data_IF_079417213252
#
_entry.id   IF_079417213252
#
_cell.length_a   1.000
_cell.length_b   1.000
_cell.length_c   1.000
_cell.angle_alpha   90.00
_cell.angle_beta   90.00
_cell.angle_gamma   90.00
#
_symmetry.space_group_name_H-M   'P 1'
#
loop_
_entity.id
_entity.type
_entity.pdbx_description
1 polymer ?
#
# COMPACT_ATOMS: atom_id res chain seq x y z
N UNK A 1 20.43 37.54 26.16
CA UNK A 1 21.26 36.41 26.16
C UNK A 1 20.32 35.85 25.32
N UNK A 2 21.46 34.90 23.91
CA UNK A 2 20.46 34.05 23.05
C UNK A 2 20.25 32.50 23.93
N UNK A 3 19.60 31.72 23.96
CA UNK A 3 20.10 30.52 24.47
C UNK A 3 20.17 29.82 23.23
N UNK A 4 21.58 28.72 22.27
CA UNK A 4 21.60 28.54 21.65
C UNK A 4 20.68 27.13 22.51
N UNK A 5 19.90 26.72 21.22
CA UNK A 5 19.25 25.38 21.40
C UNK A 5 20.27 24.29 20.74
N UNK A 6 20.47 23.64 22.10
CA UNK A 6 21.71 22.33 21.38
C UNK A 6 21.14 21.38 20.40
N UNK A 7 21.44 21.37 20.04
CA UNK A 7 21.22 20.16 18.53
C UNK A 7 20.79 18.74 18.69
N UNK A 8 19.27 18.67 18.81
CA UNK A 8 18.75 17.14 19.48
C UNK A 8 19.51 16.16 18.67
N UNK A 9 20.19 15.22 19.37
CA UNK A 9 20.81 14.31 18.76
C UNK A 9 19.85 13.39 18.62
N UNK A 10 19.81 13.56 16.90
CA UNK A 10 19.06 11.90 16.53
C UNK A 10 19.88 10.73 16.10
N UNK A 11 19.33 9.50 16.44
CA UNK A 11 20.22 8.48 16.15
C UNK A 11 19.61 7.54 15.42
N UNK A 12 19.99 6.67 14.29
CA UNK A 12 19.32 5.45 13.58
C UNK A 12 20.03 4.32 14.05
N UNK A 13 19.20 3.53 14.55
CA UNK A 13 19.24 2.24 15.31
C UNK A 13 18.32 0.97 14.88
N UNK A 14 19.04 -0.11 14.99
CA UNK A 14 17.64 -1.07 14.42
C UNK A 14 16.26 -1.23 15.53
N UNK A 15 15.34 -1.72 14.54
CA UNK A 15 14.25 -1.42 15.10
C UNK A 15 14.22 -2.60 16.56
N UNK A 16 13.35 -2.13 17.54
CA UNK A 16 13.22 -3.46 18.94
C UNK A 16 11.81 -3.27 19.68
N UNK A 17 11.42 -4.10 20.65
CA UNK A 17 9.98 -4.61 20.22
C UNK A 17 9.54 -3.29 21.29
N UNK A 18 10.22 -2.75 21.94
CA UNK A 18 10.08 -1.48 22.64
C UNK A 18 9.60 -0.28 21.94
N UNK A 19 9.60 -0.04 20.62
CA UNK A 19 9.59 0.80 19.35
C UNK A 19 8.11 1.18 18.92
N UNK A 20 7.24 -0.56 19.25
CA UNK A 20 6.05 -1.14 18.19
C UNK A 20 5.04 0.35 18.43
N UNK A 21 4.96 0.67 19.26
CA UNK A 21 4.04 1.25 20.06
C UNK A 21 4.03 2.96 18.60
N UNK A 22 5.43 3.38 19.00
CA UNK A 22 5.60 4.79 18.59
C UNK A 22 5.97 4.63 17.20
N UNK A 23 6.09 3.90 16.51
CA UNK A 23 6.31 2.84 14.92
C UNK A 23 4.85 2.91 14.50
N UNK A 24 3.95 2.06 14.94
CA UNK A 24 2.86 2.19 14.89
C UNK A 24 1.84 3.99 14.25
N UNK A 25 2.19 4.50 15.52
CA UNK A 25 1.54 5.72 15.50
C UNK A 25 2.23 7.20 14.55
N UNK A 26 3.50 6.53 13.76
CA UNK A 26 4.33 7.03 12.44
C UNK A 26 3.55 6.68 11.92
N UNK A 27 3.11 5.31 11.44
CA UNK A 27 3.19 4.46 10.33
C UNK A 27 1.14 5.29 10.23
N UNK A 28 0.07 5.11 10.97
CA UNK A 28 -0.89 5.75 11.08
C UNK A 28 -1.32 7.41 11.12
N UNK A 29 0.23 7.90 11.42
CA UNK A 29 0.45 9.63 11.38
C UNK A 29 0.26 9.71 9.43
N UNK A 30 0.84 8.90 8.82
CA UNK A 30 1.14 8.84 7.47
C UNK A 30 -0.11 8.24 6.19
N UNK A 31 -0.98 7.67 7.00
CA UNK A 31 -1.99 7.40 6.74
C UNK A 31 -2.98 7.85 5.68
N UNK A 32 -3.18 7.07 4.38
CA UNK A 32 -4.46 7.47 3.75
C UNK A 32 -5.88 7.17 3.68
N UNK A 33 -6.77 8.46 3.37
CA UNK A 33 -8.18 8.26 3.51
C UNK A 33 -8.78 6.90 3.10
N UNK A 34 -9.14 5.67 4.38
CA UNK A 34 -9.36 4.51 4.03
C UNK A 34 -8.35 3.33 3.99
N UNK A 35 -7.25 3.42 4.19
CA UNK A 35 -5.94 3.03 4.11
C UNK A 35 -6.26 2.44 5.94
N UNK A 36 -6.29 1.29 6.17
CA UNK A 36 -6.80 0.86 7.50
C UNK A 36 -5.89 1.05 8.40
N UNK A 37 -6.06 0.72 9.79
CA UNK A 37 -4.86 0.93 10.50
C UNK A 37 -3.84 0.09 10.79
N UNK A 38 -2.40 0.34 11.13
CA UNK A 38 -1.93 -0.80 11.50
C UNK A 38 -1.76 -0.92 12.87
N UNK A 39 -2.15 -2.02 13.10
CA UNK A 39 -2.48 -3.22 14.55
C UNK A 39 -0.42 -3.80 14.67
N UNK A 40 -0.51 -4.47 15.39
CA UNK A 40 0.19 -4.90 16.15
C UNK A 40 0.67 -6.28 15.03
N UNK A 41 -0.17 -6.96 15.08
CA UNK A 41 -0.29 -8.10 13.65
C UNK A 41 0.52 -7.85 12.70
N UNK A 42 0.16 -6.83 12.23
CA UNK A 42 -0.08 -6.16 10.67
C UNK A 42 1.93 -5.73 10.69
N UNK A 43 2.02 -5.09 11.83
CA UNK A 43 3.56 -4.61 11.97
C UNK A 43 4.43 -6.27 12.36
N UNK A 44 4.01 -6.62 12.57
CA UNK A 44 4.24 -8.12 13.39
C UNK A 44 4.59 -9.18 11.50
N UNK A 45 3.41 -9.07 11.04
CA UNK A 45 3.88 -9.78 9.60
C UNK A 45 4.30 -8.76 8.68
N UNK A 46 4.64 -7.75 8.25
CA UNK A 46 5.63 -6.87 8.17
C UNK A 46 6.97 -6.80 8.25
N UNK A 47 7.26 -7.54 9.05
CA UNK A 47 8.53 -7.49 9.98
C UNK A 47 8.88 -9.09 9.57
N UNK A 48 8.15 -10.09 9.58
CA UNK A 48 8.28 -11.25 8.44
C UNK A 48 8.70 -11.47 7.00
N UNK A 49 8.08 -10.31 6.25
CA UNK A 49 8.07 -10.03 5.29
C UNK A 49 6.94 -10.81 4.26
N UNK A 50 6.86 -10.44 3.32
CA UNK A 50 5.76 -10.53 2.38
C UNK A 50 5.63 -12.77 2.75
N UNK A 51 4.35 -13.31 2.44
CA UNK A 51 4.60 -14.83 2.16
C UNK A 51 5.33 -15.31 1.26
N UNK A 52 5.68 -16.21 1.16
CA UNK A 52 6.53 -16.64 0.20
C UNK A 52 5.97 -17.04 -1.35
N UNK A 53 6.16 -16.13 -1.96
CA UNK A 53 5.49 -16.00 -3.44
C UNK A 53 7.10 -17.51 -4.50
N UNK A 54 5.88 -18.23 -4.46
CA UNK A 54 6.89 -19.28 -4.76
C UNK A 54 7.48 -18.97 -6.03
N UNK A 55 8.75 -19.26 -6.24
CA UNK A 55 9.96 -18.38 -7.54
C UNK A 55 10.56 -17.92 -6.34
N UNK A 56 10.90 -17.12 -5.64
CA UNK A 56 11.94 -16.12 -4.87
C UNK A 56 12.50 -17.28 -3.77
N UNK A 57 14.14 -17.30 -3.98
CA UNK A 57 14.71 -18.44 -2.85
C UNK A 57 15.10 -17.11 -1.65
N UNK A 58 14.59 -18.08 -0.47
CA UNK A 58 14.79 -17.48 0.57
C UNK A 58 14.38 -16.44 0.83
N UNK A 59 13.33 -15.55 0.84
CA UNK A 59 12.86 -14.03 1.48
C UNK A 59 14.06 -13.32 2.82
N UNK A 60 14.99 -12.52 2.36
CA UNK A 60 15.30 -12.25 3.29
C UNK A 60 14.42 -11.40 4.09
N UNK A 61 14.24 -11.38 5.53
CA UNK A 61 12.96 -10.64 6.82
C UNK A 61 13.39 -9.02 5.58
N UNK A 62 12.57 -8.09 6.02
CA UNK A 62 13.01 -6.93 5.99
C UNK A 62 14.37 -6.34 7.21
N UNK A 63 14.90 -5.31 6.79
CA UNK A 63 15.57 -4.87 7.95
C UNK A 63 14.93 -3.53 8.31
N UNK A 64 14.63 -3.69 9.78
CA UNK A 64 13.74 -2.41 9.89
C UNK A 64 14.72 -1.29 10.79
N UNK A 65 15.14 -0.12 10.61
CA UNK A 65 15.59 0.75 11.14
C UNK A 65 14.77 1.83 11.69
N UNK A 66 15.11 2.12 13.03
CA UNK A 66 14.10 3.27 13.88
C UNK A 66 15.25 4.64 14.16
N UNK A 67 14.66 5.98 13.42
CA UNK A 67 15.03 7.33 13.92
C UNK A 67 14.77 7.33 15.28
N UNK A 68 15.59 7.42 16.13
CA UNK A 68 15.05 8.32 17.58
C UNK A 68 16.05 9.43 18.17
N UNK A 69 14.44 10.11 18.28
CA UNK A 69 15.73 11.40 19.38
C UNK A 69 16.32 11.31 20.74
N UNK A 70 17.15 12.12 21.36
CA UNK A 70 17.58 12.10 22.53
C UNK A 70 17.06 11.35 23.86
N UNK A 71 15.72 11.35 24.03
CA UNK A 71 14.71 10.57 24.72
C UNK A 71 14.70 9.11 24.22
N UNK A 72 15.35 8.61 23.38
CA UNK A 72 15.03 7.07 22.86
C UNK A 72 13.66 6.56 22.25
N UNK A 73 12.78 7.97 21.84
CA UNK A 73 11.31 8.19 20.98
C UNK A 73 11.46 8.17 19.71
N UNK A 74 10.79 6.84 18.97
CA UNK A 74 10.64 6.85 17.75
C UNK A 74 10.16 8.33 16.92
N UNK A 75 11.18 9.09 16.12
CA UNK A 75 10.92 10.18 15.19
C UNK A 75 10.60 9.38 13.64
N UNK A 76 11.10 8.68 13.18
CA UNK A 76 10.95 7.95 11.96
C UNK A 76 11.26 6.72 11.61
N UNK A 77 10.82 5.71 10.43
CA UNK A 77 11.38 4.21 10.70
C UNK A 77 11.87 4.07 8.91
N UNK A 78 11.57 3.06 8.52
CA UNK A 78 12.19 2.44 7.72
C UNK A 78 13.18 1.03 7.53
N UNK A 79 12.23 0.68 6.32
CA UNK A 79 12.22 -0.77 6.08
C UNK A 79 12.84 -1.20 5.12
N UNK A 80 13.64 -1.62 4.60
CA UNK A 80 14.30 -2.37 3.17
C UNK A 80 14.82 -3.73 3.62
N UNK A 81 15.30 -3.83 2.26
CA UNK A 81 15.67 -5.57 1.91
C UNK A 81 16.56 -5.38 0.53
N UNK A 82 17.55 -6.26 0.78
CA UNK A 82 18.82 -6.55 -0.09
C UNK A 82 19.09 -7.84 -0.63
N UNK A 83 19.06 -8.21 -2.18
CA UNK A 83 19.40 -9.38 -2.59
C UNK A 83 20.94 -9.02 -3.02
N UNK A 84 21.52 -10.11 -2.42
CA UNK A 84 22.88 -9.62 -2.67
C UNK A 84 23.26 -10.51 -3.87
N UNK A 85 22.29 -11.61 -4.25
CA UNK A 85 22.91 -12.41 -5.67
C UNK A 85 22.52 -11.79 -7.04
N UNK A 86 21.61 -10.87 -6.64
CA UNK A 86 20.80 -10.51 -8.41
C UNK A 86 21.40 -8.50 -7.79
N UNK A 87 22.20 -7.95 -6.61
CA UNK A 87 22.64 -7.22 -6.32
C UNK A 87 21.56 -5.84 -6.47
N UNK A 88 20.20 -6.12 -5.49
CA UNK A 88 19.18 -4.89 -6.13
C UNK A 88 18.57 -5.01 -4.39
N UNK A 89 18.15 -3.72 -4.51
CA UNK A 89 17.97 -3.21 -2.83
C UNK A 89 16.62 -2.79 -3.05
N UNK A 90 15.54 -2.74 -1.96
CA UNK A 90 14.65 -2.15 -2.48
C UNK A 90 14.04 -1.06 -1.01
N UNK A 91 13.37 -0.48 -1.05
CA UNK A 91 13.10 0.27 -0.17
C UNK A 91 11.47 0.08 0.16
N UNK A 92 10.78 -0.81 0.92
CA UNK A 92 9.66 -1.10 1.02
C UNK A 92 9.03 0.03 1.73
N UNK A 93 9.32 0.59 2.33
CA UNK A 93 8.15 1.84 3.27
C UNK A 93 8.97 2.55 4.33
N UNK A 94 8.68 4.28 4.49
CA UNK A 94 9.29 4.82 5.35
C UNK A 94 8.11 6.00 5.69
N UNK A 95 8.11 6.65 7.22
CA UNK A 95 7.33 6.74 7.57
C UNK A 95 8.16 8.25 9.15
N UNK A 96 7.69 9.20 8.50
CA UNK A 96 8.39 10.10 9.80
C UNK A 96 7.64 11.41 9.98
N UNK A 97 6.02 11.21 9.79
CA UNK A 97 4.86 12.13 9.77
C UNK A 97 5.47 13.58 8.76
N UNK A 98 6.33 13.11 7.30
CA UNK A 98 6.44 14.11 6.70
C UNK A 98 7.16 15.06 6.54
N UNK A 99 8.17 14.95 8.41
CA UNK A 99 9.05 15.38 8.81
C UNK A 99 10.88 15.43 7.60
N UNK A 100 11.01 16.13 6.74
CA UNK A 100 11.96 16.21 6.04
C UNK A 100 13.34 16.02 6.24
N UNK A 101 13.97 16.41 6.93
CA UNK A 101 14.95 16.31 7.42
C UNK A 101 14.99 14.13 8.85
N UNK A 102 14.26 14.14 8.88
CA UNK A 102 14.26 12.91 9.69
C UNK A 102 14.33 11.29 8.29
N UNK A 103 13.40 11.82 6.98
CA UNK A 103 13.29 10.95 5.90
C UNK A 103 14.39 11.26 5.33
N UNK A 104 15.41 12.32 4.76
CA UNK A 104 17.05 12.45 4.70
C UNK A 104 17.66 11.80 5.30
N UNK A 105 17.68 11.73 7.05
CA UNK A 105 18.25 10.71 7.95
C UNK A 105 18.29 9.60 7.54
N UNK A 106 17.00 9.20 7.26
CA UNK A 106 16.68 7.56 7.50
C UNK A 106 17.03 7.26 5.78
N UNK A 107 16.52 7.66 4.75
CA UNK A 107 17.12 7.08 3.42
C UNK A 107 18.82 7.33 3.05
N UNK A 108 19.22 8.38 3.61
CA UNK A 108 20.80 7.96 4.06
C UNK A 108 21.65 6.66 4.07
N UNK A 109 21.02 6.65 5.47
CA UNK A 109 21.34 5.40 6.38
C UNK A 109 20.45 4.01 5.13
N UNK A 110 19.51 4.11 5.09
CA UNK A 110 19.03 2.91 4.23
C UNK A 110 20.30 2.25 2.68
N UNK A 111 20.44 3.66 2.13
CA UNK A 111 21.22 4.12 0.89
C UNK A 111 22.99 3.85 1.17
N UNK A 112 23.13 3.94 2.65
CA UNK A 112 24.81 3.30 3.36
C UNK A 112 24.48 1.96 3.06
N UNK A 113 23.73 1.47 3.95
CA UNK A 113 23.33 -0.30 4.12
C UNK A 113 23.34 -1.12 2.65
N UNK A 114 22.69 -0.19 1.98
CA UNK A 114 22.20 -0.74 0.26
C UNK A 114 23.14 -0.72 -0.84
N UNK A 115 24.62 0.20 -0.26
CA UNK A 115 25.71 0.79 -1.00
C UNK A 115 26.34 -0.14 -2.13
N UNK A 116 25.91 -1.69 -2.34
CA UNK A 116 26.31 -3.05 -2.82
C UNK A 116 25.52 -3.13 -3.93
N UNK A 117 24.36 -2.57 -3.92
CA UNK A 117 23.31 -3.08 -4.70
C UNK A 117 23.36 -2.20 -5.87
N UNK A 118 23.36 -2.46 -7.27
CA UNK A 118 23.72 -1.90 -8.34
C UNK A 118 21.85 -0.97 -9.19
N UNK A 119 20.95 -1.46 -8.54
CA UNK A 119 19.92 -0.79 -8.86
C UNK A 119 18.89 -0.93 -7.22
N UNK A 120 18.49 -0.19 -6.94
CA UNK A 120 17.62 0.15 -5.75
C UNK A 120 16.38 0.80 -6.12
N UNK A 121 15.42 0.10 -6.06
CA UNK A 121 13.90 0.64 -6.15
C UNK A 121 13.33 0.69 -4.59
N UNK A 122 12.50 1.65 -4.31
CA UNK A 122 11.75 2.56 -3.82
C UNK A 122 9.75 2.04 -3.81
N UNK A 123 9.17 1.93 -2.88
CA UNK A 123 7.99 1.89 -2.75
C UNK A 123 7.20 1.17 -4.21
N UNK A 124 8.23 -0.18 -3.91
CA UNK A 124 7.13 -1.07 -5.33
C UNK A 124 6.75 -2.44 -4.52
N UNK A 125 5.59 -2.55 -5.47
CA UNK A 125 5.44 -4.26 -4.98
C UNK A 125 4.66 -4.71 -4.00
N UNK A 126 4.35 -4.30 -3.19
CA UNK A 126 3.08 -4.49 -1.89
C UNK A 126 2.05 -4.42 -2.96
N UNK A 127 0.65 -5.38 -2.41
CA UNK A 127 -0.71 -5.24 -2.72
C UNK A 127 -1.05 -3.65 -1.37
N UNK A 128 -1.93 -3.25 -1.63
CA UNK A 128 -2.52 -2.53 -0.88
C UNK A 128 -2.56 -2.86 0.15
N UNK A 129 -1.95 -2.28 1.76
CA UNK A 129 -2.37 -3.01 2.68
C UNK A 129 -2.05 -1.59 4.02
N UNK A 130 -2.07 -2.17 5.08
CA UNK A 130 -1.73 -0.73 6.33
C UNK A 130 -0.32 -0.32 6.36
N UNK A 131 0.42 -1.04 5.63
CA UNK A 131 1.93 -0.36 5.04
C UNK A 131 1.83 0.52 4.05
N UNK A 132 1.05 0.58 3.58
CA UNK A 132 0.58 1.87 2.47
C UNK A 132 -0.10 0.97 0.81
N UNK A 133 -0.55 1.75 0.40
CA UNK A 133 -1.10 1.07 -1.37
C UNK A 133 -0.24 0.18 -2.48
N UNK A 134 1.28 0.19 -2.14
CA UNK A 134 2.06 -0.52 -3.07
C UNK A 134 2.29 0.51 -4.22
N UNK A 135 2.77 1.86 -3.65
CA UNK A 135 3.38 2.77 -4.25
C UNK A 135 3.03 4.20 -2.98
N UNK A 136 3.72 5.03 -2.97
CA UNK A 136 3.92 6.63 -2.53
C UNK A 136 3.02 7.46 -3.39
N UNK A 137 2.05 7.90 -2.42
CA UNK A 137 0.67 8.66 -2.55
C UNK A 137 1.94 10.45 -2.90
N UNK A 138 1.82 10.51 -3.96
CA UNK A 138 2.86 11.61 -4.04
C UNK A 138 2.41 13.06 -3.73
N UNK A 139 0.98 13.32 -3.80
CA UNK A 139 1.14 14.56 -3.16
C UNK A 139 0.79 14.42 -1.75
N UNK A 140 -0.05 13.66 -0.87
CA UNK A 140 -0.18 13.36 0.51
C UNK A 140 1.47 12.88 0.85
N UNK A 141 2.37 12.48 0.57
CA UNK A 141 3.34 11.87 1.27
C UNK A 141 4.97 12.94 0.17
N UNK A 142 4.38 14.62 0.28
CA UNK A 142 5.16 15.35 -0.61
C UNK A 142 6.62 15.24 -0.06
N UNK A 143 6.98 15.51 1.44
CA UNK A 143 8.11 15.15 1.69
C UNK A 143 8.83 14.29 1.46
N UNK A 144 8.36 12.94 1.80
CA UNK A 144 8.93 11.32 1.05
C UNK A 144 9.34 11.55 -0.03
N UNK A 145 8.62 11.91 -1.22
CA UNK A 145 8.48 12.22 -2.65
C UNK A 145 10.11 13.18 -2.85
N UNK A 146 9.94 14.45 -1.72
CA UNK A 146 11.61 15.21 -2.34
C UNK A 146 12.50 14.53 -1.68
N UNK A 147 12.58 13.67 -0.61
CA UNK A 147 13.77 13.29 0.01
C UNK A 147 13.98 11.94 -1.20
N UNK A 148 13.51 11.69 -1.68
CA UNK A 148 13.85 10.42 -2.85
C UNK A 148 14.59 11.24 -3.97
N UNK A 149 13.77 12.27 -4.60
CA UNK A 149 14.45 12.68 -5.16
C UNK A 149 15.88 13.45 -5.22
N UNK A 150 15.97 13.97 -3.65
CA UNK A 150 17.41 14.70 -3.63
C UNK A 150 18.32 13.43 -3.22
N UNK A 151 17.38 12.14 -2.68
CA UNK A 151 18.99 11.28 -3.11
C UNK A 151 19.16 10.48 -4.30
N UNK A 152 18.19 10.90 -5.30
CA UNK A 152 18.83 10.38 -6.55
C UNK A 152 18.02 9.02 -7.01
N UNK A 153 16.96 9.29 -6.76
CA UNK A 153 16.34 8.57 -7.82
C UNK A 153 15.23 9.08 -8.50
N UNK A 154 14.43 8.63 -9.65
CA UNK A 154 13.81 9.10 -10.44
C UNK A 154 12.44 8.28 -9.93
N UNK A 155 11.60 9.19 -10.14
CA UNK A 155 10.13 8.48 -10.16
C UNK A 155 9.30 7.98 -11.30
N UNK A 156 8.36 7.05 -11.09
CA UNK A 156 7.35 6.69 -12.27
C UNK A 156 6.09 6.36 -11.48
N UNK A 157 5.24 7.71 -11.88
CA UNK A 157 3.88 6.95 -11.69
C UNK A 157 2.78 5.82 -12.49
N UNK A 158 2.38 4.58 -11.01
CA UNK A 158 2.40 3.30 -11.19
C UNK A 158 0.85 3.27 -11.19
N UNK A 159 0.02 3.83 -10.51
CA UNK A 159 -1.19 3.82 -10.19
C UNK A 159 -1.76 4.98 -9.65
N UNK A 160 -2.90 4.63 -9.29
CA UNK A 160 -4.22 5.74 -8.54
C UNK A 160 -4.63 4.96 -7.72
N UNK A 161 -4.78 5.89 -6.11
CA UNK A 161 -5.33 5.53 -4.92
C UNK A 161 -7.33 5.95 -4.98
N UNK A 162 -7.82 5.08 -5.30
CA UNK A 162 -9.24 5.63 -5.03
C UNK A 162 -9.69 5.57 -3.43
N UNK A 163 -10.75 6.39 -2.98
CA UNK A 163 -11.42 6.43 -2.01
C UNK A 163 -12.96 6.49 -2.32
N UNK A 164 -14.21 5.83 -1.56
CA UNK A 164 -15.32 6.53 -1.38
C UNK A 164 -15.87 5.85 0.38
N UNK A 165 -16.59 6.74 0.59
CA UNK A 165 -17.68 6.61 1.56
C UNK A 165 -18.73 5.77 1.21
N UNK A 166 -19.19 4.84 1.98
CA UNK A 166 -20.25 3.95 1.86
C UNK A 166 -21.30 4.68 2.37
N UNK A 167 -22.71 4.94 2.15
CA UNK A 167 -23.37 5.18 2.68
C UNK A 167 -23.96 4.61 3.79
N UNK A 168 -24.46 4.71 5.11
CA UNK A 168 -24.89 4.32 6.18
C UNK A 168 -26.43 3.26 5.96
N UNK A 169 -26.87 3.96 5.13
CA UNK A 169 -28.53 3.53 4.63
C UNK A 169 -27.91 2.21 3.91
N UNK A 170 -28.92 0.81 4.16
CA UNK A 170 -28.72 -0.02 3.45
C UNK A 170 -27.97 0.03 1.93
N UNK A 171 -26.88 -0.47 1.41
CA UNK A 171 -27.04 -0.40 0.31
C UNK A 171 -27.70 -1.36 -0.60
N UNK A 172 -28.70 -0.90 -1.73
CA UNK A 172 -29.86 -1.62 -2.06
C UNK A 172 -29.33 -2.55 -2.51
N UNK A 173 -29.83 -3.60 -1.35
CA UNK A 173 -29.35 -5.33 -1.77
C UNK A 173 -29.74 -5.74 -3.09
N UNK A 174 -29.20 -6.26 -3.91
CA UNK A 174 -29.74 -6.72 -5.29
C UNK A 174 -30.73 -8.15 -4.65
N UNK A 175 -31.72 -7.73 -5.60
CA UNK A 175 -32.93 -8.76 -5.13
C UNK A 175 -32.19 -10.09 -5.36
N UNK A 176 -31.17 -10.60 -5.95
CA UNK A 176 -30.75 -11.76 -5.94
C UNK A 176 -29.30 -11.67 -6.41
N UNK A 177 -28.60 -12.04 -5.03
CA UNK A 177 -26.85 -12.28 -5.33
C UNK A 177 -26.82 -13.42 -6.50
N UNK A 178 -25.94 -13.03 -7.37
CA UNK A 178 -26.09 -13.80 -8.43
C UNK A 178 -24.45 -14.11 -8.70
N UNK A 179 -23.49 -13.52 -7.60
CA UNK A 179 -22.10 -14.15 -7.07
C UNK A 179 -22.14 -15.27 -6.14
N UNK A 180 -21.53 -16.69 -6.60
CA UNK A 180 -21.11 -17.29 -5.42
C UNK A 180 -20.29 -16.60 -4.11
N UNK A 181 -20.22 -16.90 -3.37
CA UNK A 181 -19.09 -15.90 -2.28
C UNK A 181 -18.38 -17.28 -1.61
N UNK A 182 -17.06 -16.68 -1.64
CA UNK A 182 -15.86 -17.83 -0.64
C UNK A 182 -14.98 -17.14 -0.03
N UNK A 183 -14.80 -17.45 1.23
CA UNK A 183 -13.77 -16.93 1.76
C UNK A 183 -12.87 -16.95 1.23
N UNK A 184 -11.16 -16.01 1.74
CA UNK A 184 -10.19 -16.11 0.72
C UNK A 184 -9.23 -15.44 1.63
N UNK A 185 -7.94 -16.95 1.64
CA UNK A 185 -6.82 -16.41 2.92
C UNK A 185 -5.79 -15.39 2.35
N UNK A 186 -5.91 -15.51 1.14
CA UNK A 186 -4.77 -14.64 0.56
C UNK A 186 -4.91 -14.21 -0.91
N UNK A 187 -5.29 -12.11 -0.34
CA UNK A 187 -5.35 -11.88 0.82
C UNK A 187 -6.82 -12.03 1.25
N UNK A 188 -6.82 -11.48 2.64
CA UNK A 188 -7.71 -12.45 3.38
C UNK A 188 -8.90 -11.26 3.52
N UNK A 189 -10.18 -12.13 3.49
CA UNK A 189 -11.01 -11.69 3.05
C UNK A 189 -12.09 -12.62 2.26
N UNK A 190 -13.45 -11.73 1.12
CA UNK A 190 -14.19 -12.77 0.65
C UNK A 190 -13.63 -12.77 -1.12
N UNK A 191 -13.65 -13.72 -2.00
CA UNK A 191 -13.86 -13.90 -3.29
C UNK A 191 -15.36 -14.26 -3.64
N UNK A 192 -15.78 -12.71 -4.56
CA UNK A 192 -16.97 -13.28 -5.83
C UNK A 192 -16.82 -13.86 -6.75
N UNK A 193 -17.55 -14.67 -7.24
CA UNK A 193 -17.66 -15.03 -8.60
C UNK A 193 -19.16 -15.32 -9.05
N UNK A 194 -19.01 -14.53 -10.20
CA UNK A 194 -20.27 -14.65 -11.44
C UNK A 194 -19.68 -15.62 -12.15
N UNK A 195 -20.67 -16.83 -12.14
CA UNK A 195 -20.69 -17.91 -13.18
C UNK A 195 -21.86 -18.04 -14.58
N UNK A 196 -21.15 -18.30 -16.01
CA UNK A 196 -21.66 -18.23 -17.04
C UNK A 196 -21.73 -20.25 -17.29
N UNK A 197 -23.01 -20.45 -16.62
CA UNK A 197 -23.14 -22.30 -16.13
C UNK A 197 -21.74 -22.79 -15.08
N UNK A 198 -20.93 -23.46 -15.18
CA UNK A 198 -20.00 -23.81 -14.65
C UNK A 198 -18.58 -22.65 -14.51
N UNK A 199 -18.33 -21.83 -16.22
CA UNK A 199 -17.50 -21.11 -16.13
C UNK A 199 -17.62 -19.70 -15.26
N UNK A 200 -16.29 -19.41 -14.85
CA UNK A 200 -16.26 -18.35 -14.19
C UNK A 200 -15.91 -16.85 -14.93
N UNK A 201 -16.55 -16.32 -15.12
CA UNK A 201 -16.86 -15.28 -15.94
C UNK A 201 -16.53 -13.32 -15.22
N UNK A 202 -16.89 -13.78 -14.48
CA UNK A 202 -15.88 -12.41 -13.75
C UNK A 202 -15.92 -12.49 -12.05
N UNK A 203 -14.84 -11.65 -11.43
CA UNK A 203 -14.40 -12.09 -10.38
C UNK A 203 -13.82 -11.24 -9.22
N UNK A 204 -14.33 -10.91 -8.47
CA UNK A 204 -13.90 -9.56 -7.14
C UNK A 204 -13.30 -10.53 -5.97
N UNK A 205 -12.19 -9.65 -5.17
CA UNK A 205 -11.98 -10.36 -4.00
C UNK A 205 -11.76 -8.63 -3.27
N UNK A 206 -12.83 -8.82 -2.04
CA UNK A 206 -12.75 -7.65 -1.20
C UNK A 206 -12.67 -8.04 0.37
N UNK A 207 -12.56 -6.86 1.14
CA UNK A 207 -12.28 -7.44 2.21
C UNK A 207 -12.66 -5.92 3.49
N UNK A 208 -13.29 -6.01 5.01
CA UNK A 208 -13.11 -5.52 5.51
C UNK A 208 -12.11 -5.41 6.38
N UNK A 209 -11.32 -4.46 7.16
CA UNK A 209 -10.80 -4.46 7.91
C UNK A 209 -11.44 -4.06 9.33
N UNK A 210 -10.76 -4.16 10.91
CA UNK A 210 -11.32 -3.93 11.95
C UNK A 210 -11.90 -2.61 11.95
N UNK A 211 -11.16 -1.73 11.39
CA UNK A 211 -11.91 0.15 11.84
C UNK A 211 -13.00 0.15 10.64
N UNK A 212 -14.00 -1.15 10.08
CA UNK A 212 -14.93 -0.56 9.17
C UNK A 212 -14.67 0.18 7.76
N UNK A 213 -13.34 -0.04 7.30
CA UNK A 213 -12.58 0.06 6.18
C UNK A 213 -12.55 -0.71 5.26
N UNK A 214 -13.36 -0.96 4.06
CA UNK A 214 -12.95 -1.98 3.82
C UNK A 214 -11.94 -1.92 2.28
N UNK A 215 -11.43 -3.04 1.81
CA UNK A 215 -10.00 -2.71 0.64
C UNK A 215 -10.80 -3.82 -0.83
N UNK A 216 -11.05 -2.98 -1.63
CA UNK A 216 -11.12 -4.28 -2.67
C UNK A 216 -9.79 -4.16 -3.55
N UNK A 217 -9.24 -5.73 -3.53
CA UNK A 217 -7.91 -6.27 -4.07
C UNK A 217 -7.89 -5.95 -5.30
N UNK A 218 -9.03 -6.99 -5.97
CA UNK A 218 -9.09 -6.54 -7.60
C UNK A 218 -10.47 -7.12 -7.82
N UNK A 219 -11.02 -6.64 -8.94
CA UNK A 219 -12.21 -6.84 -9.73
C UNK A 219 -11.83 -7.01 -11.27
N UNK A 220 -11.88 -8.51 -12.04
CA UNK A 220 -12.09 -8.85 -13.11
C UNK A 220 -13.09 -8.99 -13.85
N UNK A 221 -13.57 -8.80 -15.37
CA UNK A 221 -13.98 -9.73 -16.01
C UNK A 221 -13.73 -9.81 -17.58
N UNK A 222 -13.73 -11.61 -17.84
CA UNK A 222 -12.68 -12.24 -18.81
C UNK A 222 -13.22 -11.69 -20.15
N UNK A 223 -12.33 -11.29 -20.73
CA UNK A 223 -11.98 -10.66 -21.87
C UNK A 223 -13.53 -10.82 -22.87
N UNK A 224 -13.80 -12.02 -23.23
CA UNK A 224 -15.00 -12.57 -24.20
C UNK A 224 -16.34 -12.14 -23.10
N UNK A 225 -16.32 -11.42 -22.36
CA UNK A 225 -17.62 -11.20 -21.43
C UNK A 225 -17.67 -9.84 -20.76
N UNK A 226 -16.67 -8.91 -21.31
CA UNK A 226 -17.10 -7.86 -21.26
C UNK A 226 -18.22 -6.95 -21.96
N UNK A 227 -17.97 -5.41 -21.39
CA UNK A 227 -19.36 -4.94 -22.01
C UNK A 227 -20.69 -5.11 -21.39
N UNK A 228 -20.79 -6.34 -20.97
CA UNK A 228 -22.24 -6.69 -20.29
C UNK A 228 -22.88 -6.15 -19.07
N UNK A 229 -21.84 -5.56 -18.49
CA UNK A 229 -22.28 -4.86 -17.08
C UNK A 229 -21.83 -5.92 -16.11
N UNK A 230 -20.71 -6.95 -16.59
CA UNK A 230 -20.72 -7.72 -15.02
C UNK A 230 -19.66 -7.22 -14.30
N UNK A 231 -18.77 -6.42 -14.38
CA UNK A 231 -17.96 -5.81 -13.37
C UNK A 231 -19.05 -4.67 -12.24
N UNK A 232 -20.06 -3.79 -13.44
CA UNK A 232 -20.99 -3.44 -12.15
C UNK A 232 -21.86 -4.22 -11.12
N UNK A 233 -22.62 -5.22 -11.95
CA UNK A 233 -22.60 -5.79 -11.03
C UNK A 233 -22.47 -7.23 -10.04
N UNK A 234 -21.21 -7.16 -10.19
CA UNK A 234 -20.18 -7.67 -9.11
C UNK A 234 -19.59 -6.74 -8.02
N UNK A 235 -19.07 -5.71 -8.83
CA UNK A 235 -18.55 -4.37 -7.60
C UNK A 235 -20.25 -4.34 -6.76
N UNK A 236 -21.35 -3.98 -7.09
CA UNK A 236 -22.93 -3.86 -6.47
C UNK A 236 -23.09 -5.08 -5.32
N UNK A 237 -22.72 -6.08 -5.78
CA UNK A 237 -22.96 -7.69 -4.88
C UNK A 237 -21.82 -7.35 -3.69
N UNK A 238 -20.60 -6.90 -4.56
CA UNK A 238 -19.45 -6.67 -3.44
C UNK A 238 -19.35 -5.87 -2.28
N UNK A 239 -20.04 -4.50 -2.96
CA UNK A 239 -20.57 -3.12 -2.08
C UNK A 239 -21.97 -3.67 -0.85
N UNK A 240 -22.31 -4.51 -1.31
CA UNK A 240 -23.88 -4.88 -0.78
C UNK A 240 -23.09 -5.66 0.29
N UNK A 241 -22.30 -6.77 0.39
CA UNK A 241 -21.63 -7.52 1.32
C UNK A 241 -20.93 -6.85 1.87
N UNK A 242 -20.12 -6.12 2.26
CA UNK A 242 -18.94 -5.24 2.63
C UNK A 242 -19.87 -4.19 3.31
N UNK A 243 -21.26 -3.83 2.90
CA UNK A 243 -22.06 -3.04 3.95
C UNK A 243 -22.60 -3.51 4.98
N UNK A 244 -22.86 -4.94 4.94
CA UNK A 244 -23.61 -6.43 5.74
C UNK A 244 -22.66 -6.23 6.19
N UNK A 245 -21.08 -6.38 6.44
CA UNK A 245 -20.08 -6.74 7.09
C UNK A 245 -19.74 -5.52 7.79
N UNK A 246 -20.46 -4.45 7.78
CA UNK A 246 -20.42 -3.17 8.72
C UNK A 246 -19.36 -2.23 8.09
N UNK A 247 -18.83 -1.95 7.12
CA UNK A 247 -18.37 -1.18 6.05
C UNK A 247 -18.95 0.06 6.06
N UNK A 248 -17.86 0.80 6.35
CA UNK A 248 -18.16 2.55 6.00
C UNK A 248 -17.70 3.45 5.27
N UNK A 249 -16.29 2.60 4.29
CA UNK A 249 -16.11 3.17 3.07
C UNK A 249 -15.08 2.22 2.87
N UNK A 250 -14.77 2.55 1.49
CA UNK A 250 -13.89 1.51 0.91
C UNK A 250 -12.39 2.35 0.06
N UNK A 251 -11.68 1.90 -0.01
CA UNK A 251 -10.37 2.24 -0.85
C UNK A 251 -9.58 1.23 -1.75
N UNK A 252 -9.55 1.32 -3.20
CA UNK A 252 -8.56 0.55 -3.81
C UNK A 252 -7.60 1.24 -4.19
N UNK A 253 -6.26 0.65 -5.28
CA UNK A 253 -5.64 0.83 -5.93
C UNK A 253 -6.09 0.48 -7.29
N UNK A 254 -5.83 1.02 -8.59
CA UNK A 254 -5.86 1.09 -10.18
C UNK A 254 -4.52 1.54 -10.53
N UNK A 255 -3.95 -0.19 -11.19
CA UNK A 255 -3.00 -0.22 -11.66
C UNK A 255 -2.53 0.65 -13.00
N UNK A 256 -1.71 1.78 -13.03
CA UNK A 256 -1.76 2.34 -14.32
C UNK A 256 -0.74 1.84 -15.50
N UNK A 257 -2.09 0.85 -15.74
CA UNK A 257 -1.48 0.39 -17.45
C UNK A 257 -1.76 1.81 -18.25
N UNK A 258 -1.20 1.70 -19.42
CA UNK A 258 -1.04 2.95 -20.54
C UNK A 258 -2.14 2.78 -20.85
N UNK A 259 -2.40 4.56 -21.15
CA UNK A 259 -4.09 4.70 -20.95
C UNK A 259 -4.44 3.54 -22.58
N UNK A 260 -5.37 2.44 -22.08
CA UNK A 260 -6.17 1.94 -22.80
C UNK A 260 -7.60 2.05 -22.56
N UNK A 261 -8.48 1.50 -23.39
CA UNK A 261 -10.04 1.28 -23.25
C UNK A 261 -10.08 0.63 -22.09
N UNK A 262 -9.35 -0.10 -21.83
CA UNK A 262 -9.04 -0.70 -20.28
C UNK A 262 -9.40 -0.01 -19.01
N UNK A 263 -8.69 0.77 -19.04
CA UNK A 263 -7.79 1.78 -17.76
C UNK A 263 -8.77 2.57 -17.76
N UNK A 264 -9.42 3.04 -19.25
CA UNK A 264 -10.82 4.00 -19.08
C UNK A 264 -11.96 3.40 -18.77
N UNK A 265 -12.04 2.21 -18.71
CA UNK A 265 -13.51 1.32 -18.32
C UNK A 265 -13.82 1.00 -16.93
N UNK A 266 -12.08 1.01 -16.00
CA UNK A 266 -12.33 0.57 -14.93
C UNK A 266 -12.21 1.94 -13.99
N UNK A 267 -11.45 3.07 -14.45
CA UNK A 267 -11.82 4.52 -13.73
C UNK A 267 -13.67 4.52 -13.83
N UNK A 268 -14.15 4.41 -15.34
CA UNK A 268 -15.41 4.89 -15.27
C UNK A 268 -16.68 3.80 -14.25
N UNK A 269 -16.07 2.52 -14.10
CA UNK A 269 -16.84 1.63 -13.38
C UNK A 269 -16.43 2.21 -11.67
N UNK A 270 -15.33 2.45 -11.27
CA UNK A 270 -15.17 3.02 -9.99
C UNK A 270 -16.07 4.31 -9.79
N UNK A 271 -15.75 5.19 -10.50
CA UNK A 271 -16.22 6.74 -10.71
C UNK A 271 -17.99 6.39 -10.03
N UNK A 272 -18.56 5.53 -11.28
CA UNK A 272 -20.09 4.83 -11.18
C UNK A 272 -20.51 4.56 -9.68
N UNK A 273 -19.37 3.88 -8.70
CA UNK A 273 -19.70 3.69 -7.33
C UNK A 273 -19.43 4.98 -6.47
N UNK A 274 -19.55 5.85 -7.04
CA UNK A 274 -18.67 7.41 -5.78
C UNK A 274 -17.10 7.60 -5.52
N UNK A 275 -16.26 6.41 -6.28
CA UNK A 275 -14.62 6.53 -5.93
C UNK A 275 -14.35 7.87 -6.34
N UNK A 276 -13.66 8.32 -5.59
CA UNK A 276 -13.14 10.20 -5.97
C UNK A 276 -11.43 9.55 -6.00
N UNK A 277 -10.60 9.98 -6.69
CA UNK A 277 -8.93 10.19 -6.92
C UNK A 277 -8.45 10.52 -5.58
N UNK A 278 -8.01 9.88 -4.49
CA UNK A 278 -7.20 10.47 -3.00
C UNK A 278 -5.69 11.09 -3.79
N UNK A 279 -4.76 10.37 -4.73
CA UNK A 279 -3.73 10.54 -4.98
C UNK A 279 -3.01 9.60 -6.18
N UNK A 280 -2.30 9.82 -6.96
CA UNK A 280 -1.28 8.59 -7.79
C UNK A 280 0.06 8.65 -6.93
N UNK A 281 -0.23 6.99 -7.56
CA UNK A 281 0.76 6.27 -6.68
C UNK A 281 2.10 5.67 -7.54
N UNK A 282 3.05 6.36 -6.96
CA UNK A 282 4.75 6.53 -7.31
C UNK A 282 5.68 5.49 -6.92
N UNK A 283 6.22 5.09 -7.59
CA UNK A 283 7.24 3.73 -7.81
C UNK A 283 8.72 4.93 -8.03
N UNK A 284 10.15 4.55 -6.82
CA UNK A 284 11.15 5.10 -7.53
C UNK A 284 12.20 4.15 -7.74
N UNK A 285 13.50 4.78 -8.85
CA UNK A 285 14.20 3.69 -8.94
C UNK A 285 15.71 4.93 -8.96
N UNK A 286 16.48 3.92 -8.36
CA UNK A 286 17.95 4.26 -8.52
C UNK A 286 19.36 3.86 -8.89
N UNK A 287 19.79 3.73 -9.97
CA UNK A 287 20.96 3.02 -10.65
C UNK A 287 22.05 3.55 -10.10
N UNK A 288 23.18 2.88 -9.79
CA UNK A 288 24.56 3.01 -9.29
C UNK A 288 24.87 2.85 -10.89
N UNK A 289 25.74 3.71 -11.63
CA UNK A 289 26.27 3.82 -12.56
C UNK A 289 27.40 3.11 -12.10
N UNK A 290 28.23 1.98 -12.08
CA UNK A 290 29.33 1.63 -12.41
C UNK A 290 30.11 2.41 -13.20
N UNK A 291 30.99 3.64 -12.97
CA UNK A 291 32.14 4.18 -13.40
C UNK A 291 33.60 3.05 -13.66
#
# INVERSE_FOLDING_TARGET
MASFLSPSSTTVRPYRSEDEAGVRELIDADRMPGQQRCTKEKLAAARRGPPALADWAAQERPRISVLSDAADHPRGVIAFLSWPDIRTGVICWAYAREDLPALRTLLGHALAELARCRQIDAFVGAPPGPLGPGGLPHLRRAATHEALLEAGFTGHRRGAYLHCTLPGEPWPAPAKLVADVFPCECPPGHRLIIRDGAEPVAEAVVSVGPDRTATVYWIETRPTHRGRGLGRKLLGQAFALLAEQGAVEAALVIDNMPPTSESEAASRLFDSFGFSLVDELWTYQRRHTCL
#
